data_IF_690412279244
#
_entry.id   IF_690412279244
#
_cell.length_a   1.000
_cell.length_b   1.000
_cell.length_c   1.000
_cell.angle_alpha   90.00
_cell.angle_beta   90.00
_cell.angle_gamma   90.00
#
_symmetry.space_group_name_H-M   'P 1'
#
loop_
_entity.id
_entity.type
_entity.pdbx_description
1 polymer ?
#
# COMPACT_ATOMS: atom_id res chain seq x y z
N UNK A 1 1.52 -9.23 20.88
CA UNK A 1 0.45 -9.44 22.17
C UNK A 1 0.16 -10.54 22.19
N UNK A 2 -0.43 -11.29 23.04
CA UNK A 2 -0.72 -12.70 23.14
C UNK A 2 -2.24 -12.42 22.54
N UNK A 3 -2.46 -13.07 21.55
CA UNK A 3 -4.09 -13.07 21.22
C UNK A 3 -4.32 -14.39 21.79
N UNK A 4 -5.47 -14.41 22.54
CA UNK A 4 -5.92 -15.55 22.81
C UNK A 4 -7.53 -15.75 22.73
N UNK A 5 -8.08 -15.07 21.43
CA UNK A 5 -9.36 -15.68 20.67
C UNK A 5 -9.37 -14.90 18.88
N UNK A 6 -9.67 -16.03 18.70
CA UNK A 6 -9.89 -15.69 16.89
C UNK A 6 -10.48 -14.57 16.52
N UNK A 7 -11.30 -13.78 17.39
CA UNK A 7 -11.90 -12.75 17.03
C UNK A 7 -10.67 -11.41 16.94
N UNK A 8 -9.85 -11.33 18.64
CA UNK A 8 -9.09 -10.73 18.58
C UNK A 8 -8.04 -10.98 17.61
N UNK A 9 -7.47 -11.92 16.95
CA UNK A 9 -6.50 -12.42 15.57
C UNK A 9 -7.46 -11.28 14.50
N UNK A 10 -8.88 -11.22 14.31
CA UNK A 10 -9.34 -10.97 13.41
C UNK A 10 -8.84 -9.59 13.41
N UNK A 11 -9.62 -8.74 14.60
CA UNK A 11 -9.32 -7.49 14.67
C UNK A 11 -7.95 -6.77 14.77
N UNK A 12 -7.07 -7.42 14.98
CA UNK A 12 -5.40 -7.27 15.03
C UNK A 12 -5.45 -7.54 13.50
N UNK A 13 -5.58 -8.49 12.57
CA UNK A 13 -5.18 -8.49 11.43
C UNK A 13 -5.91 -7.30 10.23
N UNK A 14 -7.05 -6.99 10.48
CA UNK A 14 -7.99 -5.84 9.94
C UNK A 14 -6.84 -4.15 10.43
N UNK A 15 -6.29 -4.18 11.48
CA UNK A 15 -5.91 -3.24 12.46
C UNK A 15 -4.51 -3.08 11.63
N UNK A 16 -3.56 -4.27 11.07
CA UNK A 16 -2.60 -4.10 10.51
C UNK A 16 -2.93 -3.64 8.67
N UNK A 17 -4.12 -4.62 8.44
CA UNK A 17 -4.13 -4.11 6.72
C UNK A 17 -4.70 -2.54 6.92
N UNK A 18 -5.26 -2.00 7.41
CA UNK A 18 -5.45 -0.68 7.68
C UNK A 18 -4.30 0.31 7.49
N UNK A 19 -3.41 0.49 8.57
CA UNK A 19 -2.35 0.40 8.61
C UNK A 19 -1.33 0.34 7.29
N UNK A 20 -1.36 -0.67 6.39
CA UNK A 20 -0.44 -1.15 5.81
C UNK A 20 -0.82 -0.59 3.89
N UNK A 21 -2.77 -0.07 3.98
CA UNK A 21 -3.30 0.32 3.03
C UNK A 21 -2.93 2.30 3.07
N UNK A 22 -2.60 2.54 4.41
CA UNK A 22 -2.26 3.95 4.51
C UNK A 22 -0.68 4.31 4.20
N UNK A 23 -0.08 3.56 4.37
CA UNK A 23 0.99 3.35 4.30
C UNK A 23 1.26 3.61 2.83
N UNK A 24 0.86 1.97 1.98
CA UNK A 24 0.82 2.39 0.51
C UNK A 24 0.39 3.53 -0.28
N UNK A 25 -0.89 4.11 0.20
CA UNK A 25 -1.17 5.24 -0.56
C UNK A 25 -0.47 6.20 0.01
N UNK A 26 0.41 6.65 0.87
CA UNK A 26 1.39 7.67 1.01
C UNK A 26 2.56 7.11 0.23
N UNK A 27 2.76 6.00 0.10
CA UNK A 27 3.68 5.47 -0.96
C UNK A 27 3.32 5.63 -2.64
N UNK A 28 2.39 5.57 -2.83
CA UNK A 28 2.00 5.77 -4.34
C UNK A 28 1.58 6.98 -4.73
N UNK A 29 1.22 7.86 -3.80
CA UNK A 29 1.61 9.57 -3.97
C UNK A 29 2.80 10.03 -4.41
N UNK A 30 3.61 9.31 -3.43
CA UNK A 30 5.38 9.71 -3.75
C UNK A 30 5.45 9.19 -4.80
N UNK A 31 5.17 7.84 -4.99
CA UNK A 31 5.82 6.89 -6.92
C UNK A 31 5.01 8.14 -7.58
N UNK A 32 3.76 8.52 -7.59
CA UNK A 32 2.62 9.41 -8.84
C UNK A 32 3.40 10.33 -9.23
N UNK A 33 4.28 11.41 -7.88
CA UNK A 33 4.88 12.57 -7.96
C UNK A 33 6.17 12.30 -9.29
N UNK A 34 6.73 11.15 -8.99
CA UNK A 34 8.53 10.84 -9.58
C UNK A 34 8.15 10.27 -10.78
N UNK A 35 6.84 9.50 -11.29
CA UNK A 35 7.12 8.71 -12.51
C UNK A 35 6.98 9.84 -13.47
N UNK A 36 7.75 9.61 -14.78
CA UNK A 36 8.22 10.23 -16.15
C UNK A 36 6.96 9.80 -17.40
N UNK A 37 6.92 8.55 -16.77
CA UNK A 37 6.39 8.25 -17.78
C UNK A 37 4.33 8.23 -17.77
N UNK A 38 3.68 8.66 -18.95
CA UNK A 38 2.39 9.06 -18.55
C UNK A 38 1.37 7.84 -18.39
N UNK A 39 1.61 6.73 -18.92
CA UNK A 39 1.10 5.83 -18.74
C UNK A 39 1.01 4.59 -17.30
N UNK A 40 2.44 5.10 -16.43
CA UNK A 40 2.65 4.62 -15.51
C UNK A 40 1.79 5.37 -14.56
N UNK A 41 2.17 6.88 -14.54
CA UNK A 41 1.36 7.70 -13.73
C UNK A 41 -0.30 7.73 -13.39
N UNK A 42 -0.79 7.19 -14.90
CA UNK A 42 -2.01 7.12 -14.89
C UNK A 42 -2.63 5.62 -13.98
N UNK A 43 -1.84 4.74 -14.27
CA UNK A 43 -2.20 3.36 -13.51
C UNK A 43 -1.57 3.23 -11.80
N UNK A 44 -0.73 4.57 -11.88
CA UNK A 44 -0.68 5.03 -9.93
C UNK A 44 -1.96 5.35 -9.41
N UNK A 45 -2.56 6.50 -10.47
CA UNK A 45 -3.44 7.40 -10.24
C UNK A 45 -4.65 6.52 -9.99
N UNK A 46 -4.96 5.88 -10.62
CA UNK A 46 -5.88 4.73 -10.62
C UNK A 46 -6.14 3.47 -9.58
N UNK A 47 -4.60 3.25 -9.12
CA UNK A 47 -3.84 2.38 -8.02
C UNK A 47 -4.41 3.26 -6.71
N UNK A 48 -4.45 4.56 -6.18
CA UNK A 48 -4.64 5.75 -5.47
C UNK A 48 -5.84 5.27 -5.21
N UNK A 49 -6.94 5.31 -5.86
CA UNK A 49 -8.42 5.55 -6.31
C UNK A 49 -8.90 4.15 -5.47
N UNK A 50 -8.17 3.07 -5.81
CA UNK A 50 -8.84 1.89 -5.37
C UNK A 50 -8.03 1.53 -3.69
N UNK A 51 -7.37 1.81 -3.31
CA UNK A 51 -6.22 2.07 -2.20
C UNK A 51 -7.43 3.15 -1.62
N UNK A 52 -8.26 4.27 -1.40
CA UNK A 52 -8.95 5.35 -0.68
C UNK A 52 -10.14 4.36 -0.55
N UNK A 53 -10.43 3.66 -1.72
CA UNK A 53 -11.81 2.79 -1.31
C UNK A 53 -11.49 1.62 -0.51
N UNK A 54 -10.51 0.60 -0.92
CA UNK A 54 -10.47 -0.41 0.11
C UNK A 54 -10.28 0.46 1.49
N UNK A 55 -9.92 1.34 1.82
CA UNK A 55 -9.69 2.09 3.00
C UNK A 55 -11.04 2.32 3.87
N UNK A 56 -12.21 2.74 2.75
CA UNK A 56 -13.49 2.90 3.49
C UNK A 56 -13.65 1.71 3.50
N UNK A 57 -13.54 0.77 3.06
CA UNK A 57 -14.33 -0.47 2.86
C UNK A 57 -13.88 -1.25 4.39
N UNK A 58 -12.79 -1.23 4.75
CA UNK A 58 -12.41 -1.44 5.93
C UNK A 58 -13.13 -0.82 7.46
N UNK A 59 -13.20 0.41 7.10
CA UNK A 59 -14.15 1.30 7.88
C UNK A 59 -15.50 0.73 8.14
N UNK A 60 -16.16 0.45 7.50
CA UNK A 60 -17.41 -0.16 7.44
C UNK A 60 -17.23 -1.31 7.75
N UNK A 61 -16.28 -2.03 7.80
CA UNK A 61 -15.66 -3.70 8.58
C UNK A 61 -15.72 -3.26 10.11
N UNK A 62 -14.96 -2.26 10.42
CA UNK A 62 -14.43 -2.12 11.89
C UNK A 62 -16.10 -1.52 12.26
N UNK A 63 -17.07 -0.59 11.87
CA UNK A 63 -17.97 -0.53 12.58
C UNK A 63 -18.82 -1.12 12.52
N UNK A 64 -19.18 -2.14 11.33
CA UNK A 64 -19.92 -3.49 11.63
C UNK A 64 -19.73 -4.67 12.50
N UNK A 65 -18.22 -4.55 13.00
CA UNK A 65 -17.84 -5.14 14.41
C UNK A 65 -18.17 -4.21 15.56
N UNK A 66 -18.36 -3.13 15.56
CA UNK A 66 -18.96 -2.63 16.70
C UNK A 66 -17.03 -2.15 16.96
N UNK A 67 -15.89 -2.05 16.44
CA UNK A 67 -15.02 -1.99 16.57
C UNK A 67 -13.95 -0.67 16.69
N UNK A 68 -12.71 0.01 17.19
CA UNK A 68 -12.92 1.24 16.63
C UNK A 68 -11.51 1.32 15.36
N UNK A 69 -11.95 1.93 14.48
CA UNK A 69 -10.59 1.90 13.39
C UNK A 69 -9.21 2.47 13.69
N UNK A 70 -8.40 1.42 14.96
CA UNK A 70 -7.30 1.72 15.21
C UNK A 70 -5.98 1.32 14.33
N UNK A 71 -5.11 2.10 13.97
CA UNK A 71 -3.85 1.53 13.24
C UNK A 71 -3.17 1.02 13.92
N UNK A 72 -2.85 -0.61 13.61
CA UNK A 72 -1.66 -0.83 13.83
C UNK A 72 -0.80 -0.34 13.59
N UNK A 73 0.64 -0.48 13.76
CA UNK A 73 1.68 -0.03 12.90
C UNK A 73 2.38 -1.42 12.30
N UNK A 74 2.26 -1.71 10.77
CA UNK A 74 2.30 -2.63 9.91
C UNK A 74 3.75 -3.09 9.58
N UNK A 75 4.49 -3.30 10.24
CA UNK A 75 6.07 -3.37 10.17
C UNK A 75 6.48 -4.17 8.69
N UNK A 76 5.62 -4.77 8.22
CA UNK A 76 5.94 -5.52 7.05
C UNK A 76 5.93 -4.46 5.53
N UNK A 77 4.60 -3.69 5.58
CA UNK A 77 4.32 -2.49 4.41
C UNK A 77 5.33 -1.61 4.83
N UNK A 78 5.64 -1.20 5.93
CA UNK A 78 6.73 -0.28 6.11
C UNK A 78 7.99 -0.82 5.60
N UNK A 79 8.80 -2.21 5.73
CA UNK A 79 9.39 -2.84 5.18
C UNK A 79 9.75 -3.02 3.34
N UNK A 80 8.43 -3.36 2.91
CA UNK A 80 8.48 -2.83 1.43
C UNK A 80 8.57 -1.20 0.80
N UNK A 81 7.64 -0.64 1.86
CA UNK A 81 7.80 1.04 1.32
C UNK A 81 9.38 1.69 1.33
N UNK A 82 9.79 1.09 2.83
CA UNK A 82 11.23 1.47 2.84
C UNK A 82 12.18 0.76 1.58
N UNK A 83 12.16 -0.44 1.22
CA UNK A 83 12.95 -0.78 0.19
C UNK A 83 12.26 -0.33 -1.31
N UNK A 84 11.03 0.06 -1.38
CA UNK A 84 10.92 0.66 -2.71
C UNK A 84 11.32 2.24 -3.08
N UNK A 85 11.47 2.56 -1.81
CA UNK A 85 11.71 4.25 -1.71
C UNK A 85 13.65 3.98 -1.91
N UNK A 86 14.15 2.91 -1.31
CA UNK A 86 15.32 2.73 -1.99
C UNK A 86 15.79 2.69 -2.87
N UNK A 87 15.00 1.32 -3.53
CA UNK A 87 15.20 1.13 -4.99
C UNK A 87 14.90 1.93 -6.06
N UNK A 88 13.95 3.51 -5.75
CA UNK A 88 14.54 4.56 -6.34
C UNK A 88 15.33 5.85 -6.58
N UNK A 89 15.66 5.40 -5.26
CA UNK A 89 17.49 6.53 -4.77
C UNK A 89 18.35 5.92 -5.60
N UNK A 90 18.61 4.56 -5.43
CA UNK A 90 19.45 3.77 -6.43
C UNK A 90 19.12 3.59 -7.83
N UNK A 91 18.15 4.05 -8.52
CA UNK A 91 17.89 4.01 -9.87
C UNK A 91 17.88 5.39 -10.10
N UNK A 92 19.03 5.29 -10.75
CA UNK A 92 19.44 7.39 -10.70
C UNK A 92 18.70 7.69 -12.35
N UNK A 93 18.81 6.93 -13.25
CA UNK A 93 18.72 7.17 -14.70
C UNK A 93 16.76 6.97 -14.63
N UNK A 94 16.28 7.94 -15.09
CA UNK A 94 14.90 8.31 -15.41
C UNK A 94 14.11 7.03 -15.93
N UNK A 95 14.71 6.47 -16.97
CA UNK A 95 14.25 5.55 -17.66
C UNK A 95 14.48 3.43 -16.89
N UNK A 96 15.45 3.63 -16.20
CA UNK A 96 15.64 2.78 -15.34
C UNK A 96 14.57 2.48 -14.15
N UNK A 97 14.66 3.94 -13.18
CA UNK A 97 13.05 4.05 -12.16
C UNK A 97 11.62 3.62 -12.70
N UNK A 98 11.52 4.04 -13.92
CA UNK A 98 10.13 3.08 -14.96
C UNK A 98 10.03 2.18 -14.64
N UNK A 99 11.42 1.12 -15.65
CA UNK A 99 11.35 0.17 -15.68
C UNK A 99 11.41 -0.71 -14.36
N UNK A 100 12.45 -0.78 -13.42
CA UNK A 100 12.04 -1.22 -11.83
C UNK A 100 10.45 -1.26 -11.35
N UNK A 101 9.72 -0.60 -11.69
CA UNK A 101 7.90 -0.85 -11.53
C UNK A 101 7.16 -1.39 -11.98
N UNK A 102 8.08 -1.51 -13.33
CA UNK A 102 6.89 -2.88 -14.23
C UNK A 102 7.21 -4.29 -14.57
N UNK A 103 7.38 -4.76 -13.01
CA UNK A 103 6.93 -6.04 -12.72
C UNK A 103 5.79 -6.78 -13.84
N UNK A 104 4.73 -5.84 -14.02
CA UNK A 104 3.31 -6.50 -13.78
C UNK A 104 3.55 -6.65 -15.48
N UNK A 105 4.47 -5.78 -16.55
CA UNK A 105 4.21 -6.19 -17.93
C UNK A 105 4.85 -7.50 -18.27
N UNK A 106 5.89 -7.89 -17.16
CA UNK A 106 6.22 -9.74 -17.39
C UNK A 106 5.10 -10.70 -17.71
N UNK A 107 4.25 -10.82 -16.67
CA UNK A 107 2.55 -11.45 -17.07
C UNK A 107 1.34 -11.47 -18.14
N UNK A 108 1.74 -10.65 -18.70
CA UNK A 108 0.77 -10.74 -19.94
C UNK A 108 1.44 -11.09 -21.29
N UNK A 109 2.58 -11.71 -21.22
CA UNK A 109 3.28 -12.36 -22.62
C UNK A 109 2.55 -13.70 -22.47
#
# INVERSE_FOLDING_TARGET
>A
MPMKTTHEKFVHELADLYDAEHQFLQGQHHMHAQARDPKLKAMIHEHIAESEQQIKNLEQVFDALGEKHKRQPCDGARGILSEGRKAMEEAVEPALRDTVRDHRQRCQG
#
